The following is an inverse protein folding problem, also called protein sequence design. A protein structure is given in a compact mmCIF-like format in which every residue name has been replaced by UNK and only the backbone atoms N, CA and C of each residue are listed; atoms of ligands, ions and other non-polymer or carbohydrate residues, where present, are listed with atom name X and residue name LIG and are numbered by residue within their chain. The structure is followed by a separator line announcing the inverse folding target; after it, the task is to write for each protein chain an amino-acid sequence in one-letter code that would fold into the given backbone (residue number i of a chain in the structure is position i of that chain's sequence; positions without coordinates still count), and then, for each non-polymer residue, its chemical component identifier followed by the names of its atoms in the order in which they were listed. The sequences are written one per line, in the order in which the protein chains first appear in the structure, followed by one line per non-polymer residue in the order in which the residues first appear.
data_IF_425688427158
#
_entry.id   IF_425688427158
#
_cell.length_a   1.000
_cell.length_b   1.000
_cell.length_c   1.000
_cell.angle_alpha   90.00
_cell.angle_beta   90.00
_cell.angle_gamma   90.00
#
_symmetry.space_group_name_H-M   'P 1'
#
loop_
_entity.id
_entity.type
_entity.pdbx_description
1 polymer ?
#
# COMPACT_ATOMS: atom_id res chain seq x y z
N UNK A 1 11.34 -1.11 -21.19
CA UNK A 1 12.41 0.09 -20.76
C UNK A 1 11.58 1.42 -21.86
N UNK A 2 12.09 1.22 -23.11
CA UNK A 2 11.52 2.17 -24.12
C UNK A 2 10.16 2.42 -23.86
N UNK A 3 9.35 1.31 -23.88
CA UNK A 3 7.99 1.16 -23.88
C UNK A 3 7.56 1.93 -21.90
N UNK A 4 8.42 1.91 -21.38
CA UNK A 4 7.88 2.71 -19.67
C UNK A 4 8.21 4.31 -19.97
N UNK A 5 8.91 4.47 -20.78
CA UNK A 5 9.64 6.10 -20.30
C UNK A 5 8.12 7.17 -21.48
N UNK A 6 7.61 6.68 -22.99
CA UNK A 6 6.44 7.04 -23.68
C UNK A 6 5.28 7.10 -22.78
N UNK A 7 5.05 5.78 -22.11
CA UNK A 7 3.85 5.60 -20.83
C UNK A 7 3.62 6.74 -20.19
N UNK A 8 5.03 7.52 -19.80
CA UNK A 8 5.54 8.55 -18.54
C UNK A 8 5.14 9.76 -19.33
N UNK A 9 6.00 9.99 -20.49
CA UNK A 9 5.82 11.29 -20.96
C UNK A 9 4.13 11.53 -21.52
N UNK A 10 3.17 10.30 -22.10
CA UNK A 10 1.92 10.95 -22.55
C UNK A 10 1.12 11.18 -21.08
N UNK A 11 1.17 10.62 -19.78
CA UNK A 11 0.88 10.80 -18.28
C UNK A 11 1.41 12.26 -18.26
N UNK A 12 2.41 12.74 -18.38
CA UNK A 12 2.47 14.04 -17.78
C UNK A 12 1.99 14.78 -18.67
N UNK A 13 1.89 14.64 -20.07
CA UNK A 13 1.77 15.70 -21.29
C UNK A 13 -0.29 15.79 -20.67
N UNK A 14 -0.68 14.74 -20.31
CA UNK A 14 -1.80 14.78 -20.66
C UNK A 14 -2.61 15.27 -19.03
N UNK A 15 -1.65 15.38 -17.93
CA UNK A 15 -1.74 16.56 -16.74
C UNK A 15 -1.89 17.55 -17.04
N UNK A 16 -0.47 18.27 -17.91
CA UNK A 16 -0.49 19.92 -18.23
C UNK A 16 -1.92 20.04 -18.86
N UNK A 17 -2.82 19.24 -19.41
CA UNK A 17 -4.15 20.19 -20.23
C UNK A 17 -4.58 20.46 -19.44
N UNK A 18 -4.58 20.52 -17.94
CA UNK A 18 -5.17 21.40 -16.76
C UNK A 18 -4.66 22.80 -16.11
N UNK A 19 -3.36 22.93 -16.99
CA UNK A 19 -2.90 24.53 -16.94
C UNK A 19 -3.27 25.40 -17.67
N UNK A 20 -2.98 27.05 -17.31
CA UNK A 20 -2.67 27.67 -18.32
C UNK A 20 -1.48 27.50 -19.32
N UNK A 21 -2.04 27.83 -20.52
CA UNK A 21 -1.90 27.85 -21.95
C UNK A 21 -0.14 28.35 -21.59
N UNK A 22 0.26 29.48 -21.15
CA UNK A 22 1.56 29.98 -20.97
C UNK A 22 3.18 29.14 -20.56
N UNK A 23 2.19 28.23 -19.47
CA UNK A 23 3.32 27.06 -18.50
C UNK A 23 2.69 26.24 -19.08
N UNK A 24 2.07 25.73 -20.07
CA UNK A 24 2.32 24.18 -21.11
C UNK A 24 3.07 24.39 -21.73
N UNK A 25 3.38 25.87 -22.84
CA UNK A 25 4.16 24.90 -23.97
C UNK A 25 5.74 25.11 -23.61
N UNK A 26 6.03 25.69 -22.63
CA UNK A 26 7.46 25.76 -22.26
C UNK A 26 7.77 24.03 -21.79
N UNK A 27 6.97 23.40 -20.39
CA UNK A 27 6.55 22.54 -19.96
C UNK A 27 6.64 20.91 -21.03
N UNK A 28 5.64 21.52 -21.92
CA UNK A 28 5.59 20.34 -23.03
C UNK A 28 6.77 20.01 -23.82
N UNK A 29 7.62 21.22 -23.89
CA UNK A 29 9.05 21.47 -24.75
C UNK A 29 10.02 20.59 -23.93
N UNK A 30 9.87 20.84 -22.48
CA UNK A 30 11.08 20.23 -21.94
C UNK A 30 10.34 19.07 -21.40
N UNK A 31 9.48 18.05 -21.46
CA UNK A 31 8.99 16.86 -21.34
C UNK A 31 9.42 15.84 -22.47
N UNK A 32 9.67 16.41 -23.98
CA UNK A 32 10.03 16.12 -24.51
C UNK A 32 11.70 15.92 -24.77
N UNK A 33 12.28 16.58 -24.08
CA UNK A 33 13.67 16.75 -24.48
C UNK A 33 13.87 15.83 -23.11
N UNK A 34 13.83 15.95 -21.91
CA UNK A 34 14.25 15.07 -20.45
C UNK A 34 14.32 13.88 -20.48
N UNK A 35 15.59 13.50 -20.03
CA UNK A 35 16.17 12.04 -19.48
C UNK A 35 15.07 10.95 -19.01
N UNK A 36 15.13 9.82 -19.12
CA UNK A 36 14.07 8.92 -17.96
C UNK A 36 14.17 9.11 -16.52
N UNK A 37 15.43 10.30 -16.25
CA UNK A 37 15.11 10.09 -14.63
C UNK A 37 14.78 11.63 -14.52
N UNK A 38 14.45 12.86 -15.45
CA UNK A 38 14.41 13.89 -15.40
C UNK A 38 12.57 13.86 -15.15
N UNK A 39 12.03 13.14 -16.07
CA UNK A 39 10.62 12.23 -16.30
C UNK A 39 10.40 12.10 -15.24
N UNK A 40 10.64 10.69 -14.57
CA UNK A 40 10.32 10.49 -13.33
C UNK A 40 10.63 11.06 -12.25
N UNK A 41 11.14 12.34 -12.07
CA UNK A 41 11.64 13.35 -10.83
C UNK A 41 9.92 14.02 -11.44
N UNK A 42 9.98 14.79 -12.75
CA UNK A 42 8.76 15.75 -12.67
C UNK A 42 7.36 14.89 -12.36
N UNK A 43 7.36 13.48 -12.70
CA UNK A 43 6.09 12.93 -12.58
C UNK A 43 5.87 12.77 -11.13
N UNK A 44 6.90 12.85 -10.12
CA UNK A 44 7.03 12.62 -8.57
C UNK A 44 6.73 13.73 -7.85
N UNK A 45 6.95 14.97 -8.43
CA UNK A 45 6.15 16.14 -8.02
C UNK A 45 5.41 16.43 -8.70
N UNK A 46 4.40 16.34 -9.38
CA UNK A 46 2.96 16.79 -10.07
C UNK A 46 1.92 15.20 -9.15
N UNK A 47 2.34 14.15 -8.69
CA UNK A 47 1.39 13.66 -8.22
C UNK A 47 1.24 14.41 -6.81
N UNK A 48 0.02 14.18 -5.88
CA UNK A 48 -0.36 14.65 -5.09
C UNK A 48 0.33 14.36 -3.96
N UNK A 49 1.01 15.04 -3.13
CA UNK A 49 2.27 14.20 -1.85
C UNK A 49 1.29 13.75 -1.09
N UNK A 50 1.13 12.27 -0.96
CA UNK A 50 0.47 11.52 0.18
C UNK A 50 0.63 11.85 1.41
N UNK A 51 -0.11 12.33 2.12
CA UNK A 51 -0.29 12.51 3.46
C UNK A 51 0.52 11.55 4.20
N UNK A 52 0.55 10.21 4.11
CA UNK A 52 1.49 9.39 4.68
C UNK A 52 2.78 9.14 4.70
N UNK A 53 3.40 9.48 3.49
CA UNK A 53 4.27 9.66 2.69
C UNK A 53 5.25 10.73 3.67
N UNK A 54 4.52 11.93 3.36
CA UNK A 54 4.72 13.29 4.32
C UNK A 54 5.33 12.86 5.85
N UNK A 55 4.29 11.88 6.43
CA UNK A 55 4.64 11.64 7.87
C UNK A 55 5.92 10.48 8.26
N UNK A 56 5.87 9.90 7.31
CA UNK A 56 7.05 8.68 7.02
C UNK A 56 8.30 9.58 6.54
N UNK A 57 8.42 10.18 5.94
CA UNK A 57 9.31 11.26 5.50
C UNK A 57 9.98 12.47 6.72
N UNK A 58 8.74 12.50 7.90
CA UNK A 58 9.24 13.08 8.46
C UNK A 58 8.71 14.68 8.32
N UNK A 59 7.93 15.45 7.28
CA UNK A 59 7.40 16.90 6.98
C UNK A 59 6.43 16.92 7.79
N UNK A 60 5.79 16.02 8.45
CA UNK A 60 4.50 16.26 9.53
C UNK A 60 4.55 15.47 10.58
N UNK A 61 4.72 16.49 11.77
CA UNK A 61 4.77 15.52 13.29
C UNK A 61 4.04 14.87 13.59
N UNK A 62 4.53 13.96 14.03
CA UNK A 62 3.37 12.54 14.76
C UNK A 62 3.35 12.49 15.73
N UNK A 63 2.41 11.80 16.74
CA UNK A 63 3.14 11.13 17.99
C UNK A 63 2.74 9.79 17.83
N UNK A 64 4.38 9.27 17.58
CA UNK A 64 5.12 8.10 16.90
C UNK A 64 4.87 7.02 18.16
N UNK A 65 4.59 5.61 17.87
CA UNK A 65 4.26 4.38 19.05
C UNK A 65 5.44 3.28 18.67
N UNK A 66 5.77 3.22 16.81
CA UNK A 66 6.73 2.24 16.79
C UNK A 66 7.23 2.49 15.29
N UNK A 67 8.80 2.43 15.27
CA UNK A 67 9.16 2.42 13.96
C UNK A 67 10.34 1.75 13.80
N UNK A 68 10.60 1.17 12.62
CA UNK A 68 11.68 -0.02 12.05
C UNK A 68 12.06 0.51 10.62
N UNK A 69 12.59 -0.24 9.32
CA UNK A 69 12.91 -0.08 8.33
C UNK A 69 12.14 -0.34 7.47
N UNK A 70 10.57 -0.47 7.92
CA UNK A 70 9.52 -1.27 6.85
C UNK A 70 8.55 -0.48 7.50
N UNK A 71 8.16 -0.69 8.88
CA UNK A 71 6.89 -0.21 9.34
C UNK A 71 7.22 0.66 9.94
N UNK A 72 5.93 2.03 10.24
CA UNK A 72 5.72 2.64 10.81
C UNK A 72 3.85 3.07 11.89
N UNK A 73 4.00 2.94 13.01
CA UNK A 73 3.02 3.28 13.87
C UNK A 73 3.15 4.42 14.57
N UNK A 74 1.93 5.26 14.48
CA UNK A 74 1.27 6.62 15.30
C UNK A 74 0.45 6.40 15.39
N UNK A 75 -0.21 7.42 16.64
CA UNK A 75 -1.33 7.89 16.74
C UNK A 75 -2.23 8.87 15.71
N UNK A 76 -3.51 8.84 15.69
CA UNK A 76 -4.13 9.32 14.34
C UNK A 76 -3.93 10.95 15.41
N UNK A 77 -3.67 12.03 14.62
CA UNK A 77 -3.63 13.44 15.42
C UNK A 77 -5.74 13.89 14.93
N UNK A 78 -6.90 13.10 14.77
CA UNK A 78 -7.54 13.27 14.42
C UNK A 78 -8.73 12.08 15.02
N UNK A 79 -8.23 11.21 15.89
CA UNK A 79 -8.71 9.97 16.53
C UNK A 79 -10.26 9.68 16.65
N UNK A 80 -10.87 8.62 16.11
CA UNK A 80 -11.80 8.43 16.12
C UNK A 80 -12.24 8.17 17.42
N UNK A 81 -11.37 7.85 18.59
CA UNK A 81 -11.56 7.38 19.89
C UNK A 81 -9.98 7.22 20.55
N UNK A 82 -10.16 7.95 21.95
CA UNK A 82 -8.74 7.29 22.32
C UNK A 82 -8.07 6.62 22.18
N UNK A 83 -6.78 6.55 21.62
CA UNK A 83 -5.47 5.70 21.00
C UNK A 83 -5.77 5.28 19.26
N UNK A 84 -6.92 5.49 19.19
CA UNK A 84 -6.72 5.35 17.66
C UNK A 84 -5.31 5.13 17.12
N UNK A 85 -4.92 3.98 16.46
CA UNK A 85 -3.63 3.72 16.16
C UNK A 85 -3.83 3.63 14.54
N UNK A 86 -2.59 4.16 13.94
CA UNK A 86 -2.50 3.92 12.29
C UNK A 86 -1.16 3.24 12.23
N UNK A 87 -1.17 2.33 11.57
CA UNK A 87 -0.18 1.25 11.41
C UNK A 87 0.26 1.01 9.81
N UNK A 88 1.14 1.49 9.04
CA UNK A 88 1.44 1.83 8.05
C UNK A 88 2.69 1.16 7.07
N UNK A 89 2.95 0.93 6.43
CA UNK A 89 4.05 0.62 5.78
C UNK A 89 5.23 1.70 5.38
N UNK A 90 6.80 1.60 5.60
CA UNK A 90 6.56 2.93 4.97
C UNK A 90 7.10 3.02 3.47
N UNK A 91 6.79 1.52 2.67
CA UNK A 91 6.57 2.25 1.33
C UNK A 91 5.55 2.73 1.04
N UNK A 92 5.45 3.00 0.27
CA UNK A 92 4.00 3.79 -0.62
C UNK A 92 3.49 2.21 -1.75
N UNK A 93 2.06 2.32 -0.59
CA UNK A 93 1.36 1.08 -1.25
C UNK A 93 -0.02 1.61 -0.55
N UNK A 94 -0.81 2.05 -2.06
CA UNK A 94 -2.25 1.89 -1.89
C UNK A 94 -3.24 0.83 -1.45
N UNK A 95 -2.78 -0.46 -1.68
CA UNK A 95 -3.95 -1.64 -1.51
C UNK A 95 -3.22 -2.45 -1.34
N UNK A 96 -3.83 -3.82 -0.98
CA UNK A 96 -3.26 -4.94 0.21
C UNK A 96 -2.84 -5.26 -0.68
N UNK A 97 -3.15 -5.71 -2.24
CA UNK A 97 -2.61 -6.19 -3.37
C UNK A 97 -1.34 -5.94 -3.40
N UNK A 98 -0.88 -5.17 -3.46
CA UNK A 98 0.34 -4.36 -3.94
C UNK A 98 1.77 -4.27 -2.82
N UNK A 99 1.37 -5.54 -1.61
CA UNK A 99 1.86 -5.03 -0.71
C UNK A 99 2.59 -6.95 -0.56
N UNK A 100 4.34 -6.49 -0.74
CA UNK A 100 4.82 -7.90 -0.28
C UNK A 100 4.06 -9.00 0.38
N UNK A 101 3.78 -10.38 0.50
CA UNK A 101 3.16 -11.23 1.55
C UNK A 101 4.57 -10.80 3.03
N UNK A 102 5.99 -11.09 2.97
CA UNK A 102 6.44 -10.62 4.35
C UNK A 102 6.36 -9.58 4.78
N UNK A 103 6.16 -8.93 4.20
CA UNK A 103 5.40 -7.45 4.87
C UNK A 103 4.23 -7.52 5.60
N UNK A 104 3.32 -7.20 4.17
CA UNK A 104 1.94 -8.02 5.14
C UNK A 104 1.93 -8.68 6.44
N UNK A 105 2.56 -9.59 5.99
CA UNK A 105 2.98 -10.47 7.48
C UNK A 105 3.40 -9.49 8.84
N UNK A 106 4.07 -9.18 8.37
CA UNK A 106 4.93 -8.23 9.70
C UNK A 106 3.88 -7.48 10.48
N UNK A 107 2.71 -6.25 9.06
CA UNK A 107 1.91 -5.33 9.76
C UNK A 107 1.13 -6.06 10.47
N UNK A 108 0.29 -7.55 10.07
CA UNK A 108 -0.78 -7.84 10.89
C UNK A 108 -0.38 -8.59 12.13
N UNK A 109 1.00 -8.98 12.20
CA UNK A 109 1.95 -9.32 13.36
C UNK A 109 1.96 -8.58 14.43
N UNK A 110 2.09 -7.01 13.84
CA UNK A 110 2.45 -6.20 14.85
C UNK A 110 1.19 -5.73 15.13
N UNK A 111 0.42 -5.81 14.75
CA UNK A 111 -1.70 -5.35 15.06
C UNK A 111 -1.71 -6.37 15.99
N UNK A 112 -2.06 -7.56 15.77
CA UNK A 112 -2.08 -8.51 16.77
C UNK A 112 -1.21 -8.54 18.41
N UNK A 113 -0.31 -8.15 18.03
CA UNK A 113 0.48 -7.44 19.54
C UNK A 113 0.06 -6.34 19.97
N UNK A 114 -0.69 -4.72 19.16
CA UNK A 114 -0.82 -4.03 19.73
C UNK A 114 -2.14 -3.79 20.39
N UNK A 115 -2.95 -4.79 19.80
CA UNK A 115 -4.61 -4.98 20.08
C UNK A 115 -4.45 -5.20 21.42
N UNK A 116 -3.70 -6.20 22.68
CA UNK A 116 -4.17 -6.54 24.18
C UNK A 116 -3.55 -5.15 24.90
N UNK A 117 -2.43 -4.90 24.13
CA UNK A 117 -1.64 -3.56 24.84
C UNK A 117 -2.48 -2.18 24.73
N UNK A 118 -2.94 -1.68 24.12
CA UNK A 118 -4.04 -0.57 23.82
C UNK A 118 -5.34 -0.48 24.58
N UNK A 119 -6.01 -2.08 24.53
CA UNK A 119 -7.19 -2.21 25.38
C UNK A 119 -6.75 -2.26 26.86
N UNK A 120 -5.39 -2.46 27.12
CA UNK A 120 -5.33 -2.21 28.89
C UNK A 120 -4.91 -1.18 28.90
N UNK A 121 -3.89 -0.04 28.35
CA UNK A 121 -3.65 1.29 28.38
C UNK A 121 -5.01 2.02 28.63
N UNK A 122 -5.75 1.86 27.48
CA UNK A 122 -7.50 2.62 27.20
C UNK A 122 -8.25 2.47 28.27
N UNK A 123 -8.24 1.48 28.80
CA UNK A 123 -9.57 0.38 29.46
C UNK A 123 -10.63 0.43 28.53
N UNK A 124 -10.70 0.26 26.72
CA UNK A 124 -11.41 -0.41 26.15
C UNK A 124 -12.22 -1.31 26.57
N UNK A 125 -13.19 -1.33 25.80
CA UNK A 125 -14.16 -3.09 25.93
C UNK A 125 -14.04 -3.48 24.56
N UNK A 126 -13.56 -3.13 23.79
CA UNK A 126 -13.84 -3.63 22.47
C UNK A 126 -12.22 -2.76 21.31
N UNK A 127 -11.94 -3.74 20.23
CA UNK A 127 -11.30 -2.52 18.88
C UNK A 127 -11.74 -2.92 17.87
N UNK A 128 -11.51 -2.23 17.08
CA UNK A 128 -11.93 -2.29 15.96
C UNK A 128 -10.50 -2.21 15.09
N UNK A 129 -10.21 -3.70 14.10
CA UNK A 129 -9.24 -3.19 12.95
C UNK A 129 -10.04 -3.02 11.66
N UNK A 130 -9.21 -2.08 11.17
CA UNK A 130 -10.44 -1.46 10.23
C UNK A 130 -9.03 -1.15 8.50
N UNK A 131 -9.35 -1.74 7.52
CA UNK A 131 -8.58 -1.49 6.57
C UNK A 131 -9.61 -1.23 5.14
N UNK A 132 -9.32 -0.29 4.97
CA UNK A 132 -10.37 0.39 3.83
C UNK A 132 -9.54 0.50 2.51
N UNK A 133 -10.27 -0.19 1.27
CA UNK A 133 -9.61 -0.40 0.38
C UNK A 133 -10.78 0.47 -0.96
N UNK A 134 -10.09 1.99 -1.68
CA UNK A 134 -10.45 2.68 -1.72
C UNK A 134 -11.88 3.56 -1.77
N UNK A 135 -11.68 4.51 -2.01
CA UNK A 135 -12.57 5.73 -1.43
C UNK A 135 -13.82 5.52 -0.83
N UNK A 136 -15.03 4.90 -1.91
CA UNK A 136 -16.17 4.51 -1.22
C UNK A 136 -16.00 3.09 -0.21
N UNK A 137 -15.25 2.61 0.11
CA UNK A 137 -14.45 1.64 1.16
C UNK A 137 -14.66 2.56 2.78
N UNK A 138 -14.14 3.79 2.30
CA UNK A 138 -13.69 4.74 3.63
C UNK A 138 -12.44 5.19 3.47
N UNK A 139 -11.59 4.49 2.45
CA UNK A 139 -10.30 5.31 2.23
C UNK A 139 -10.15 6.69 1.88
N UNK A 140 -9.78 7.60 3.39
CA UNK A 140 -9.25 8.78 3.24
C UNK A 140 -8.36 9.47 2.09
N UNK A 141 -6.60 8.56 2.63
CA UNK A 141 -5.07 9.10 1.73
C UNK A 141 -5.28 7.64 1.31
N UNK A 142 -5.06 7.86 0.21
CA UNK A 142 -4.80 6.63 -0.59
C UNK A 142 -2.97 6.22 -0.41
N UNK A 143 -2.77 5.63 0.62
CA UNK A 143 -1.38 4.80 1.05
C UNK A 143 -2.28 3.94 2.27
N UNK A 144 -1.85 2.63 2.00
CA UNK A 144 -2.32 1.54 2.80
C UNK A 144 -2.22 1.60 4.57
N UNK A 145 -3.42 1.82 5.30
CA UNK A 145 -3.37 1.90 6.45
C UNK A 145 -4.35 0.56 7.03
N UNK A 146 -3.42 0.00 8.85
CA UNK A 146 -4.08 -0.76 9.19
C UNK A 146 -4.84 0.64 10.52
N UNK A 147 -5.93 0.59 10.21
CA UNK A 147 -6.62 1.23 12.06
C UNK A 147 -6.77 0.32 12.97
N UNK A 148 -6.58 0.50 14.31
CA UNK A 148 -6.58 0.07 15.38
C UNK A 148 -7.20 1.15 16.13
N UNK A 149 -8.90 0.95 16.00
CA UNK A 149 -10.08 2.00 16.86
C UNK A 149 -10.43 1.31 18.54
N UNK A 150 -10.17 1.47 19.38
CA UNK A 150 -10.58 1.15 20.98
C UNK A 150 -11.67 1.45 20.99
N UNK A 151 -12.94 0.75 21.58
CA UNK A 151 -14.10 1.17 21.87
C UNK A 151 -14.47 1.24 22.45
N UNK A 152 -15.59 1.71 22.90
CA UNK A 152 -15.89 2.33 24.40
C UNK A 152 -17.90 2.35 24.47
N UNK A 153 -18.31 1.85 25.35
CA UNK A 153 -19.67 2.68 25.58
C UNK A 153 -19.91 3.75 25.06
N UNK A 154 -21.08 4.55 24.45
CA UNK A 154 -21.42 5.32 23.96
C UNK A 154 -20.40 6.32 22.77
N UNK A 155 -19.40 5.23 22.40
CA UNK A 155 -18.59 6.21 21.54
C UNK A 155 -18.86 7.22 20.27
N UNK A 156 -20.22 6.68 19.90
CA UNK A 156 -20.82 7.15 18.92
C UNK A 156 -19.88 6.64 17.63
N UNK A 157 -19.29 6.02 17.49
CA UNK A 157 -18.73 5.10 15.94
C UNK A 157 -19.85 3.89 15.77
N UNK A 158 -19.91 4.12 14.21
CA UNK A 158 -21.28 3.22 14.12
C UNK A 158 -20.35 2.26 12.98
N UNK A 159 -20.03 1.12 12.79
CA UNK A 159 -19.34 0.31 11.99
C UNK A 159 -21.24 -0.95 12.06
N UNK A 160 -21.78 -0.50 11.23
CA UNK A 160 -23.23 -1.31 10.71
C UNK A 160 -22.68 -1.10 9.35
N UNK A 161 -24.02 -2.22 8.72
CA UNK A 161 -24.63 -2.03 7.24
C UNK A 161 -26.04 -2.63 7.55
N UNK A 162 -27.33 -2.05 6.70
CA UNK A 162 -28.18 -2.51 6.10
C UNK A 162 -28.01 -4.36 5.74
N UNK A 163 -29.15 -5.13 6.83
CA UNK A 163 -28.93 -6.41 6.12
C UNK A 163 -29.78 -6.75 5.07
N UNK A 164 -29.22 -6.96 3.70
CA UNK A 164 -30.12 -6.96 2.47
C UNK A 164 -30.14 -9.03 2.44
N UNK A 165 -31.25 -9.31 1.72
CA UNK A 165 -31.52 -10.58 1.32
C UNK A 165 -31.15 -11.18 0.27
N UNK A 166 -30.54 -12.14 -0.03
CA UNK A 166 -29.77 -13.04 -1.58
C UNK A 166 -30.80 -14.20 -1.29
N UNK A 167 -30.86 -14.76 -2.01
CA UNK A 167 -31.23 -16.09 -2.33
C UNK A 167 -30.09 -16.91 -2.54
N UNK A 168 -30.43 -18.47 -2.25
CA UNK A 168 -29.41 -19.63 -2.22
C UNK A 168 -29.37 -19.34 -3.47
N UNK A 169 -29.95 -19.41 -4.52
CA UNK A 169 -29.09 -19.75 -5.90
C UNK A 169 -28.39 -18.68 -6.45
N UNK A 170 -28.69 -17.26 -6.27
CA UNK A 170 -27.86 -16.12 -6.58
C UNK A 170 -26.56 -16.38 -5.72
N UNK A 171 -25.97 -16.42 -4.39
CA UNK A 171 -25.44 -16.98 -3.27
C UNK A 171 -24.80 -18.47 -4.07
N UNK A 172 -25.06 -19.61 -4.74
CA UNK A 172 -24.25 -20.49 -5.25
C UNK A 172 -24.02 -19.98 -6.39
N UNK A 173 -24.61 -19.45 -7.66
CA UNK A 173 -23.81 -19.01 -8.82
C UNK A 173 -22.56 -18.04 -8.52
N UNK A 174 -22.70 -17.47 -7.58
CA UNK A 174 -21.78 -16.06 -6.86
C UNK A 174 -20.38 -17.12 -6.41
N UNK A 175 -20.69 -18.21 -5.74
CA UNK A 175 -19.80 -19.55 -5.05
C UNK A 175 -18.81 -19.69 -6.32
N UNK A 176 -19.43 -20.62 -7.31
CA UNK A 176 -18.88 -21.53 -8.51
C UNK A 176 -17.99 -20.07 -8.96
N UNK A 177 -18.25 -19.21 -9.43
CA UNK A 177 -17.50 -18.21 -10.39
C UNK A 177 -16.17 -17.41 -9.28
N UNK A 178 -16.52 -17.57 -7.93
CA UNK A 178 -15.11 -16.68 -7.23
C UNK A 178 -14.47 -18.05 -6.85
N UNK A 179 -14.79 -19.25 -6.88
CA UNK A 179 -14.15 -20.74 -6.50
C UNK A 179 -13.17 -20.41 -8.08
N UNK A 180 -13.75 -20.27 -9.43
CA UNK A 180 -13.03 -20.44 -10.96
C UNK A 180 -11.79 -19.09 -10.65
N UNK A 181 -12.70 -18.40 -10.50
CA UNK A 181 -11.06 -17.07 -10.39
C UNK A 181 -10.24 -17.48 -9.65
N UNK A 182 -10.34 -17.29 -8.31
CA UNK A 182 -9.67 -17.86 -7.07
C UNK A 182 -8.64 -18.77 -7.17
N UNK A 183 -9.38 -20.39 -8.18
CA UNK A 183 -8.09 -20.94 -8.39
C UNK A 183 -7.54 -20.33 -9.63
N UNK A 184 -7.45 -19.93 -10.40
CA UNK A 184 -6.61 -19.38 -11.64
C UNK A 184 -5.88 -18.75 -10.87
N UNK A 185 -5.81 -17.49 -10.22
CA UNK A 185 -4.97 -16.53 -9.02
C UNK A 185 -4.27 -17.41 -8.23
N UNK A 186 -4.57 -18.65 -7.93
CA UNK A 186 -3.49 -19.16 -6.75
C UNK A 186 -2.82 -19.70 -7.53
N UNK A 187 -3.10 -20.75 -8.74
CA UNK A 187 -2.56 -20.99 -9.87
C UNK A 187 -0.98 -20.34 -10.06
N UNK A 188 -1.67 -19.47 -10.87
CA UNK A 188 -0.79 -18.37 -11.28
C UNK A 188 0.47 -17.33 -10.43
N UNK A 189 -0.26 -17.19 -9.13
CA UNK A 189 0.96 -16.98 -8.16
C UNK A 189 1.74 -18.02 -7.56
N UNK A 190 1.11 -19.01 -7.76
CA UNK A 190 2.55 -20.53 -7.41
C UNK A 190 3.60 -20.45 -8.66
N UNK A 191 3.24 -20.41 -9.67
CA UNK A 191 4.10 -20.59 -10.66
C UNK A 191 4.94 -19.39 -10.70
N UNK A 192 4.13 -17.88 -10.62
CA UNK A 192 5.53 -16.80 -10.10
C UNK A 192 6.14 -17.02 -8.81
N UNK A 193 5.77 -18.00 -7.85
CA UNK A 193 6.90 -18.07 -6.42
C UNK A 193 7.92 -19.05 -7.20
N UNK A 194 7.29 -20.14 -7.56
CA UNK A 194 8.05 -21.12 -8.35
C UNK A 194 9.90 -20.41 -9.35
N UNK A 195 8.83 -19.54 -10.52
CA UNK A 195 10.29 -18.47 -11.23
C UNK A 195 10.82 -17.65 -10.13
N UNK A 196 10.55 -17.35 -9.00
CA UNK A 196 11.17 -16.28 -8.87
C UNK A 196 12.26 -17.11 -7.55
N UNK A 197 11.94 -18.31 -7.18
CA UNK A 197 12.50 -19.62 -6.33
C UNK A 197 14.10 -19.78 -7.47
N UNK A 198 13.32 -20.35 -8.54
CA UNK A 198 14.34 -20.59 -9.68
C UNK A 198 15.24 -19.41 -10.31
N UNK A 199 15.03 -18.25 -9.90
CA UNK A 199 15.67 -17.45 -10.91
C UNK A 199 16.75 -17.05 -9.45
N UNK A 200 16.25 -16.40 -8.21
CA UNK A 200 16.88 -16.65 -7.32
C UNK A 200 18.40 -17.86 -7.32
N UNK A 201 17.90 -19.04 -6.83
CA UNK A 201 19.14 -20.04 -6.98
C UNK A 201 19.88 -19.93 -8.34
N UNK A 202 19.48 -19.70 -9.44
CA UNK A 202 20.15 -19.10 -10.35
C UNK A 202 21.39 -18.45 -10.68
N UNK A 203 20.74 -16.60 -9.72
CA UNK A 203 21.28 -15.85 -9.34
C UNK A 203 22.63 -16.59 -8.01
N UNK A 204 22.15 -17.08 -7.07
CA UNK A 204 23.07 -17.49 -6.52
C UNK A 204 24.24 -18.47 -6.62
N UNK A 205 23.92 -19.23 -8.12
CA UNK A 205 25.18 -20.32 -8.41
C UNK A 205 25.62 -19.37 -9.25
N UNK A 206 25.40 -18.19 -10.43
CA UNK A 206 26.25 -17.26 -10.83
C UNK A 206 27.29 -16.58 -9.84
N UNK A 207 26.83 -16.36 -8.52
CA UNK A 207 27.38 -15.35 -7.31
C UNK A 207 28.91 -16.49 -6.98
N UNK A 208 27.95 -17.56 -6.86
CA UNK A 208 29.24 -18.60 -6.40
C UNK A 208 30.60 -18.71 -7.77
N UNK A 209 29.88 -18.91 -8.83
CA UNK A 209 30.77 -19.23 -9.87
C UNK A 209 31.78 -17.82 -10.14
N UNK A 210 31.05 -16.65 -9.83
CA UNK A 210 31.81 -15.24 -10.42
C UNK A 210 32.78 -15.50 -8.88
N UNK A 211 32.66 -15.86 -7.61
CA UNK A 211 33.65 -15.24 -6.59
C UNK A 211 34.67 -16.79 -6.93
N UNK A 212 34.40 -18.33 -7.32
CA UNK A 212 35.38 -19.14 -7.73
C UNK A 212 36.40 -18.64 -8.73
N UNK A 213 35.92 -18.01 -9.75
CA UNK A 213 36.78 -18.03 -10.80
C UNK A 213 37.75 -16.65 -10.04
N UNK A 214 37.20 -15.72 -9.38
CA UNK A 214 38.52 -14.44 -9.25
C UNK A 214 39.22 -15.65 -7.85
N UNK A 215 39.32 -16.21 -7.43
CA UNK A 215 40.08 -17.73 -6.62
C UNK A 215 40.31 -18.35 -7.25
N UNK A 216 40.79 -18.51 -8.89
CA UNK A 216 41.45 -19.37 -9.06
C UNK A 216 42.69 -18.90 -9.85
N UNK A 217 43.90 -19.51 -9.81
CA UNK A 217 45.38 -18.52 -10.42
C UNK A 217 45.35 -18.70 -11.58
#
# INVERSE_FOLDING_TARGET
MMEDIERIREKLLKELEKLPEEQVKELKERIKKASQEELINMLNKLQPKCLFCQIINKEIETVKIYEDNEILAVLDLYPASLGHMLVMPKKHFQFINEIPDGLLNKLFVFVKLMVPVLAEITKAEGINIYVAQGQLAGQTVPHFCINIIPRFRNDKIYFGWEKKKASKEELEKLAVQIREKARNVVEKREEEKSKQQKKKEEKEIEDILKHLKQRLP
#
